data_IF_000614578052
#
_entry.id   IF_000614578052
#
_cell.length_a   1.000
_cell.length_b   1.000
_cell.length_c   1.000
_cell.angle_alpha   90.00
_cell.angle_beta   90.00
_cell.angle_gamma   90.00
#
_symmetry.space_group_name_H-M   'P 1'
#
loop_
_entity.id
_entity.type
_entity.pdbx_description
1 polymer ?
#
# COMPACT_ATOMS: atom_id res chain seq x y z
N UNK A 1 -0.25 -10.77 -19.15
CA UNK A 1 -0.93 -11.14 -17.99
C UNK A 1 -0.89 -9.86 -17.15
N UNK A 2 -1.63 -9.43 -16.25
CA UNK A 2 -1.79 -8.31 -16.00
C UNK A 2 -2.41 -8.47 -14.16
N UNK A 3 -1.31 -8.15 -13.51
CA UNK A 3 -2.15 -8.12 -11.68
C UNK A 3 -2.77 -7.12 -11.48
N UNK A 4 -3.98 -7.03 -11.37
CA UNK A 4 -4.62 -5.31 -11.06
C UNK A 4 -4.66 -5.34 -9.55
N UNK A 5 -4.18 -6.32 -8.61
CA UNK A 5 -3.85 -6.10 -7.06
C UNK A 5 -3.06 -6.38 -6.45
N UNK A 6 -1.74 -5.39 -6.45
CA UNK A 6 -0.78 -5.78 -5.23
C UNK A 6 -0.21 -4.96 -4.34
N UNK A 7 0.14 -5.68 -3.32
CA UNK A 7 0.24 -4.61 -2.51
C UNK A 7 1.86 -4.92 -1.87
N UNK A 8 2.38 -4.01 -2.48
CA UNK A 8 4.04 -3.64 -1.96
C UNK A 8 4.71 -3.53 -0.63
N UNK A 9 3.81 -4.04 0.10
CA UNK A 9 4.04 -3.76 1.87
C UNK A 9 2.86 -4.88 2.24
N UNK A 10 3.03 -4.78 3.69
CA UNK A 10 2.26 -5.65 4.64
C UNK A 10 1.81 -4.92 5.64
N UNK A 11 1.08 -5.48 6.47
CA UNK A 11 0.15 -4.51 7.56
C UNK A 11 1.43 -3.53 8.29
N UNK A 12 2.63 -4.51 8.47
CA UNK A 12 3.93 -3.40 9.15
C UNK A 12 4.36 -2.74 8.37
N UNK A 13 4.61 -2.59 7.42
CA UNK A 13 4.90 -1.70 6.36
C UNK A 13 6.61 -2.49 5.93
N UNK A 14 6.66 -3.73 6.12
CA UNK A 14 7.62 -4.54 5.59
C UNK A 14 7.15 -5.04 4.23
N UNK A 15 8.45 -5.29 3.41
CA UNK A 15 8.36 -5.83 1.88
C UNK A 15 9.82 -6.03 1.68
N UNK A 16 9.88 -7.14 0.44
CA UNK A 16 11.19 -7.97 -0.38
C UNK A 16 11.57 -6.79 -1.40
N UNK A 17 11.07 -5.95 -1.05
CA UNK A 17 11.13 -5.15 -2.20
C UNK A 17 10.75 -5.33 -3.64
N UNK A 18 10.69 -4.42 -4.58
CA UNK A 18 10.13 -4.35 -6.56
C UNK A 18 11.15 -5.34 -6.97
N UNK A 19 12.79 -5.32 -6.86
CA UNK A 19 13.26 -6.40 -7.56
C UNK A 19 12.73 -8.22 -7.32
N UNK A 20 12.21 -8.48 -6.12
CA UNK A 20 12.27 -9.47 -5.77
C UNK A 20 10.27 -9.56 -6.72
N UNK A 21 9.46 -8.88 -6.60
CA UNK A 21 8.34 -8.99 -7.33
C UNK A 21 8.54 -8.66 -8.94
N UNK A 22 9.72 -8.49 -9.35
CA UNK A 22 9.94 -8.48 -10.67
C UNK A 22 10.42 -9.93 -11.17
N UNK A 23 10.99 -10.25 -10.28
CA UNK A 23 11.56 -12.35 -10.53
C UNK A 23 10.15 -12.48 -10.16
N UNK A 24 9.24 -13.03 -9.30
CA UNK A 24 8.07 -13.54 -9.20
C UNK A 24 7.01 -12.83 -10.29
N UNK A 25 7.02 -12.07 -10.86
CA UNK A 25 6.49 -11.41 -12.14
C UNK A 25 6.51 -12.12 -13.57
N UNK A 26 8.03 -12.64 -13.47
CA UNK A 26 8.96 -13.22 -14.21
C UNK A 26 8.43 -14.64 -14.50
N UNK A 27 8.70 -15.04 -13.18
CA UNK A 27 8.19 -16.55 -13.34
C UNK A 27 6.64 -17.19 -13.15
N UNK A 28 6.06 -15.98 -12.88
CA UNK A 28 4.17 -16.40 -13.39
C UNK A 28 3.53 -15.70 -14.59
N UNK A 29 4.77 -15.34 -15.56
CA UNK A 29 4.28 -14.74 -16.50
C UNK A 29 3.53 -13.52 -16.65
N UNK A 30 3.49 -12.63 -15.64
CA UNK A 30 2.86 -11.55 -15.43
C UNK A 30 3.80 -10.05 -15.86
N UNK A 31 3.40 -9.57 -16.91
CA UNK A 31 3.85 -8.36 -17.82
C UNK A 31 3.26 -7.24 -17.09
N UNK A 32 2.67 -6.69 -16.72
CA UNK A 32 2.20 -5.77 -15.99
C UNK A 32 1.68 -5.97 -14.45
N UNK A 33 1.48 -5.07 -13.08
CA UNK A 33 1.17 -5.13 -12.25
C UNK A 33 0.41 -3.83 -11.83
N UNK A 34 -0.97 -3.45 -11.25
CA UNK A 34 -1.19 -2.28 -10.23
C UNK A 34 -0.51 -2.32 -9.00
N UNK A 35 0.33 -1.76 -8.58
CA UNK A 35 0.83 -1.61 -7.19
C UNK A 35 0.03 -0.36 -6.39
N UNK A 36 0.05 -0.62 -4.86
CA UNK A 36 -0.35 0.27 -4.19
C UNK A 36 0.65 -0.01 -2.82
N UNK A 37 0.61 0.70 -2.19
CA UNK A 37 1.26 0.69 -0.66
C UNK A 37 -0.18 -0.16 0.57
N UNK A 38 0.15 -0.20 1.85
CA UNK A 38 -0.47 -0.59 2.45
C UNK A 38 -1.23 0.45 3.20
N UNK A 39 -2.53 1.05 3.23
CA UNK A 39 -3.08 2.18 3.39
C UNK A 39 -3.04 2.17 4.94
N UNK A 40 -2.56 1.34 6.06
CA UNK A 40 -3.19 1.10 7.38
C UNK A 40 -1.51 0.48 8.01
N UNK A 41 -1.45 0.81 9.15
CA UNK A 41 -1.03 -0.40 9.79
C UNK A 41 -1.79 -0.59 11.00
N UNK A 42 -1.29 -1.92 11.21
CA UNK A 42 -1.19 -2.98 12.42
C UNK A 42 -0.80 -2.78 13.41
N UNK A 43 -1.81 -2.35 14.69
CA UNK A 43 -0.84 -2.15 15.76
C UNK A 43 -0.24 -3.42 16.39
N UNK A 44 1.13 -3.25 17.12
CA UNK A 44 1.60 -4.14 17.78
C UNK A 44 1.59 -4.05 19.34
N UNK A 45 -0.08 -4.65 19.96
CA UNK A 45 -0.54 -4.62 21.45
C UNK A 45 0.64 -4.88 22.08
N UNK A 46 1.11 -4.45 23.48
CA UNK A 46 1.59 -4.73 24.46
C UNK A 46 1.41 -6.32 24.73
N UNK A 47 0.41 -6.56 25.06
CA UNK A 47 -0.40 -7.71 25.35
C UNK A 47 -0.07 -8.96 24.21
N UNK A 48 0.75 -8.60 22.62
CA UNK A 48 0.92 -9.81 21.85
C UNK A 48 1.92 -10.42 21.41
N UNK A 49 2.35 -11.54 21.83
CA UNK A 49 3.64 -11.69 22.04
C UNK A 49 4.32 -12.20 20.58
N UNK A 50 3.45 -11.72 19.83
CA UNK A 50 3.31 -12.16 18.39
C UNK A 50 3.54 -10.47 17.48
N UNK A 51 4.22 -10.52 16.50
CA UNK A 51 3.65 -8.98 15.57
C UNK A 51 2.77 -9.78 14.96
N UNK A 52 1.52 -8.65 14.27
CA UNK A 52 0.86 -9.30 13.58
C UNK A 52 0.61 -8.45 12.37
N UNK A 53 1.33 -9.65 11.75
CA UNK A 53 1.70 -9.47 9.90
C UNK A 53 0.30 -9.02 8.83
N UNK A 54 -0.43 -9.18 9.59
CA UNK A 54 -2.08 -9.64 8.68
C UNK A 54 -3.17 -9.02 9.40
N UNK A 55 -4.12 -8.64 8.92
CA UNK A 55 -5.27 -7.74 9.30
C UNK A 55 -5.91 -8.92 10.55
N UNK A 56 -6.01 -10.19 9.95
CA UNK A 56 -6.48 -11.00 11.19
C UNK A 56 -5.51 -11.73 12.08
N UNK A 57 -4.52 -11.53 12.21
CA UNK A 57 -3.17 -12.45 12.47
C UNK A 57 -3.57 -12.25 14.36
N UNK A 58 -4.38 -10.83 14.99
CA UNK A 58 -5.37 -10.35 15.95
C UNK A 58 -6.42 -9.70 16.10
N UNK A 59 -6.54 -9.12 17.25
CA UNK A 59 -8.15 -8.18 17.97
C UNK A 59 -7.14 -6.75 17.64
N UNK A 60 -5.84 -6.32 17.67
CA UNK A 60 -5.21 -5.36 17.90
C UNK A 60 -5.99 -4.11 16.56
N UNK A 61 -5.79 -2.88 16.70
CA UNK A 61 -6.38 -1.64 16.22
C UNK A 61 -5.67 -1.52 14.88
N UNK A 62 -5.86 -1.15 13.55
CA UNK A 62 -5.39 0.12 12.77
C UNK A 62 -4.82 0.99 12.75
N UNK A 63 -4.00 1.76 12.00
CA UNK A 63 -4.58 3.22 11.86
C UNK A 63 -3.79 3.26 10.78
N UNK A 64 -4.20 4.21 10.29
CA UNK A 64 -4.26 4.83 8.40
C UNK A 64 -2.39 5.32 8.41
N UNK A 65 -1.62 5.09 7.42
CA UNK A 65 -0.70 5.21 7.11
C UNK A 65 -0.16 5.80 5.74
N UNK A 66 -0.06 7.02 6.07
CA UNK A 66 -0.01 8.16 4.85
C UNK A 66 1.89 7.89 4.15
N UNK A 67 2.49 7.46 4.72
CA UNK A 67 4.11 7.66 4.37
C UNK A 67 3.81 6.47 3.07
N UNK A 68 2.89 5.44 3.36
CA UNK A 68 3.21 4.27 2.39
C UNK A 68 3.25 4.69 0.55
N UNK A 69 2.88 5.66 0.29
CA UNK A 69 2.34 6.08 -0.69
C UNK A 69 3.69 6.30 -1.55
N UNK A 70 4.93 7.74 -0.31
CA UNK A 70 5.88 7.99 -0.59
C UNK A 70 6.83 6.99 -1.09
N UNK A 71 6.95 5.51 -0.02
CA UNK A 71 7.50 4.53 -0.24
C UNK A 71 7.61 3.90 -1.65
N UNK A 72 6.19 3.71 -1.85
CA UNK A 72 5.97 3.13 -3.22
C UNK A 72 6.81 3.99 -4.30
N UNK A 73 6.59 5.41 -4.19
CA UNK A 73 7.27 6.23 -5.18
C UNK A 73 8.59 5.94 -4.99
N UNK A 74 9.80 6.02 -3.59
CA UNK A 74 10.57 5.69 -3.58
C UNK A 74 11.40 4.06 -4.08
N UNK A 75 10.39 3.37 -3.84
CA UNK A 75 10.78 1.71 -4.84
C UNK A 75 10.66 1.45 -5.97
N UNK A 76 9.64 2.15 -6.71
CA UNK A 76 9.56 2.43 -7.98
C UNK A 76 10.18 3.48 -9.06
N UNK A 77 10.72 3.87 -8.34
CA UNK A 77 12.24 4.99 -8.62
C UNK A 77 13.49 4.42 -8.80
N UNK A 78 13.82 3.26 -7.84
CA UNK A 78 14.88 2.61 -8.28
C UNK A 78 14.72 1.42 -9.07
N UNK A 79 13.58 1.14 -9.82
CA UNK A 79 13.54 0.62 -10.74
C UNK A 79 14.18 0.41 -11.92
N UNK A 80 15.60 0.10 -13.27
CA UNK A 80 15.28 0.40 -14.09
C UNK A 80 14.11 0.95 -14.95
N UNK A 81 14.35 2.15 -16.25
CA UNK A 81 13.03 2.55 -16.58
C UNK A 81 12.43 1.14 -17.40
N UNK A 82 13.17 0.05 -18.22
CA UNK A 82 11.97 -0.63 -18.78
C UNK A 82 11.26 -1.66 -17.76
N UNK A 83 11.32 -2.17 -16.11
CA UNK A 83 10.90 -2.87 -15.09
C UNK A 83 10.17 -1.56 -14.49
N UNK A 84 10.11 -0.15 -14.45
CA UNK A 84 9.39 0.43 -14.19
C UNK A 84 7.99 0.94 -14.60
N UNK A 85 8.51 0.61 -16.14
CA UNK A 85 6.76 0.46 -16.77
C UNK A 85 5.80 -0.38 -17.03
N UNK A 86 6.23 -1.41 -15.95
CA UNK A 86 5.66 -2.76 -15.79
C UNK A 86 4.29 -2.20 -14.62
N UNK A 87 5.12 -1.48 -13.69
CA UNK A 87 4.17 -0.89 -12.41
C UNK A 87 3.50 -0.11 -12.64
N UNK A 88 2.25 0.16 -12.28
CA UNK A 88 0.78 1.29 -12.33
C UNK A 88 0.83 1.24 -11.14
N UNK A 89 1.37 2.37 -10.21
CA UNK A 89 1.15 3.11 -9.42
C UNK A 89 0.16 3.81 -8.65
N UNK A 90 -1.01 3.65 -7.76
CA UNK A 90 -1.89 3.94 -7.03
C UNK A 90 -1.79 4.55 -5.43
N UNK A 91 -2.29 5.83 -5.40
CA UNK A 91 -2.45 6.53 -4.15
C UNK A 91 -3.05 5.86 -3.20
N UNK A 92 -3.18 5.04 -2.33
CA UNK A 92 -4.12 4.87 -0.98
C UNK A 92 -4.01 5.16 0.38
N UNK A 93 -2.71 5.98 0.61
CA UNK A 93 -2.02 6.69 1.83
C UNK A 93 -3.03 7.44 2.78
N UNK A 94 -4.40 7.55 2.20
CA UNK A 94 -4.97 8.39 2.97
C UNK A 94 -6.21 7.86 3.98
N UNK A 95 -6.46 8.89 5.10
CA UNK A 95 -7.71 8.43 5.81
C UNK A 95 -9.07 9.19 4.54
N UNK A 96 -9.59 7.92 4.41
CA UNK A 96 -11.00 7.96 3.83
C UNK A 96 -12.28 8.55 4.81
N UNK A 97 -12.17 8.41 5.75
CA UNK A 97 -13.12 9.46 6.83
C UNK A 97 -12.55 10.55 7.05
N UNK A 98 -11.58 11.53 6.33
CA UNK A 98 -11.47 12.23 6.75
C UNK A 98 -11.62 13.53 5.50
N UNK A 99 -12.27 14.99 5.52
CA UNK A 99 -12.47 15.76 4.84
C UNK A 99 -11.87 16.11 4.03
N UNK A 100 -10.58 16.46 4.53
CA UNK A 100 -8.84 16.71 4.51
C UNK A 100 -8.03 15.84 3.41
N UNK A 101 -8.70 14.45 3.17
CA UNK A 101 -8.04 13.28 2.43
C UNK A 101 -8.30 14.05 0.75
N UNK A 102 -9.13 14.91 0.15
CA UNK A 102 -8.90 15.28 -0.59
C UNK A 102 -8.10 16.28 -1.48
N UNK A 103 -7.61 16.88 0.00
CA UNK A 103 -6.33 17.69 -0.45
C UNK A 103 -5.25 17.19 -0.04
N UNK A 104 -5.16 15.89 0.64
CA UNK A 104 -3.81 14.78 0.39
C UNK A 104 -3.27 14.43 -1.06
N UNK A 105 -4.88 13.48 -1.34
CA UNK A 105 -4.77 13.14 -2.74
C UNK A 105 -4.04 14.46 -3.53
N UNK A 106 -4.56 15.47 -3.55
CA UNK A 106 -3.72 16.69 -4.65
C UNK A 106 -2.66 17.22 -4.14
N UNK A 107 -2.28 16.94 -2.71
CA UNK A 107 -0.72 17.30 -2.98
C UNK A 107 0.53 16.08 -3.56
N UNK A 108 -0.26 15.18 -3.44
CA UNK A 108 0.64 13.41 -4.03
C UNK A 108 0.77 13.84 -5.15
N UNK A 109 -0.18 13.98 -5.83
CA UNK A 109 -0.30 14.33 -7.32
C UNK A 109 0.26 15.29 -7.56
N UNK A 110 0.30 16.64 -6.80
CA UNK A 110 1.58 17.72 -7.05
C UNK A 110 2.74 17.23 -6.72
N UNK A 111 3.27 16.79 -5.85
CA UNK A 111 4.66 16.41 -5.83
C UNK A 111 4.82 15.48 -6.50
N UNK A 112 4.28 14.37 -7.21
CA UNK A 112 4.68 13.25 -7.82
C UNK A 112 3.95 13.39 -9.45
N UNK A 113 4.49 14.46 -10.22
CA UNK A 113 3.40 14.74 -11.48
C UNK A 113 3.69 13.80 -12.51
N UNK A 114 2.22 13.18 -12.96
CA UNK A 114 2.50 12.04 -14.24
C UNK A 114 3.20 10.49 -13.42
N UNK A 115 2.82 10.47 -12.63
CA UNK A 115 4.04 9.22 -11.73
C UNK A 115 2.02 8.84 -10.91
N UNK A 116 1.14 8.78 -10.57
CA UNK A 116 0.06 8.15 -9.83
C UNK A 116 -1.03 7.98 -11.28
N UNK A 117 -1.53 6.81 -11.54
CA UNK A 117 -2.12 6.28 -12.45
C UNK A 117 -3.69 6.51 -11.76
N UNK A 118 -4.09 6.42 -10.19
CA UNK A 118 -5.38 6.58 -9.79
C UNK A 118 -5.34 6.13 -8.47
N UNK A 119 -6.31 5.32 -7.81
CA UNK A 119 -7.13 5.54 -6.33
C UNK A 119 -6.92 3.87 -6.16
N UNK A 120 -5.98 3.34 -5.05
CA UNK A 120 -5.73 2.17 -4.68
C UNK A 120 -6.77 1.77 -4.13
N UNK A 121 -6.65 0.67 -3.22
CA UNK A 121 -7.81 -0.11 -2.28
C UNK A 121 -7.54 0.96 -1.35
N UNK A 122 -9.12 0.97 -0.46
CA UNK A 122 -8.90 1.35 0.42
C UNK A 122 -9.95 0.69 1.58
N UNK A 123 -9.75 0.85 2.38
CA UNK A 123 -9.42 0.58 3.92
C UNK A 123 -10.85 0.83 4.42
N UNK A 124 -12.04 0.52 4.56
CA UNK A 124 -13.05 1.03 5.55
C UNK A 124 -13.32 0.10 6.22
N UNK A 125 -14.45 0.48 7.52
CA UNK A 125 -14.95 -0.19 8.38
C UNK A 125 -15.49 -1.61 7.77
N UNK A 126 -15.45 -2.73 8.04
CA UNK A 126 -16.19 -4.02 6.97
C UNK A 126 -15.85 -4.68 8.65
N UNK A 127 -16.52 -5.96 8.46
CA UNK A 127 -16.73 -6.69 9.68
C UNK A 127 -15.36 -7.34 10.45
N UNK A 128 -14.73 -8.22 9.61
CA UNK A 128 -13.75 -8.23 9.94
C UNK A 128 -12.27 -7.29 10.16
N UNK A 129 -13.04 -6.15 10.06
CA UNK A 129 -11.62 -4.81 10.06
C UNK A 129 -12.63 -3.76 11.45
N UNK A 130 -13.67 -4.24 11.75
CA UNK A 130 -13.99 -3.68 13.01
C UNK A 130 -13.42 -2.99 14.30
N UNK A 131 -12.15 -3.21 13.75
CA UNK A 131 -11.20 -2.45 14.87
C UNK A 131 -10.46 -1.14 14.36
N UNK A 132 -10.90 -0.38 12.82
CA UNK A 132 -11.09 0.49 12.38
C UNK A 132 -10.55 1.44 12.85
N UNK A 133 -10.13 2.44 13.63
CA UNK A 133 -9.84 3.27 14.46
C UNK A 133 -10.93 3.83 15.00
N UNK A 134 -10.95 3.75 16.51
CA UNK A 134 -12.07 4.24 17.36
C UNK A 134 -11.78 5.28 18.10
N UNK A 135 -11.83 6.95 17.95
CA UNK A 135 -11.62 7.62 18.68
C UNK A 135 -11.91 7.13 20.01
#
# INVERSE_FOLDING_TARGET
MADAHFHLFDFTQSSDGLAAAVEAMNEAGVDHAMVNGMAVCKKWSSWDPVEPKYYLDDDSRVYPYSATDFLVHAQVMLLPEGERSRFHPFICGFDPTDRNAVDHVKRMLALFPNFWQGIGEIFTRHDDLTALSYE
#
